data_IF_246641438056
#
_entry.id   IF_246641438056
#
_cell.length_a   1.000
_cell.length_b   1.000
_cell.length_c   1.000
_cell.angle_alpha   90.00
_cell.angle_beta   90.00
_cell.angle_gamma   90.00
#
_symmetry.space_group_name_H-M   'P 1'
#
loop_
_entity.id
_entity.type
_entity.pdbx_description
1 polymer ?
#
# COMPACT_ATOMS: atom_id res chain seq x y z
N UNK A 1 -3.72 14.80 -41.93
CA UNK A 1 -3.29 15.94 -40.78
C UNK A 1 -2.04 15.77 -40.09
N UNK A 2 -1.43 17.63 -40.27
CA UNK A 2 0.13 17.10 -39.64
C UNK A 2 0.18 16.63 -38.28
N UNK A 3 1.01 16.13 -37.96
CA UNK A 3 1.36 16.02 -36.47
C UNK A 3 0.94 17.65 -35.46
N UNK A 4 1.42 18.53 -35.47
CA UNK A 4 0.90 19.64 -35.05
C UNK A 4 -0.85 20.00 -34.96
N UNK A 5 -1.08 19.97 -36.11
CA UNK A 5 -3.13 19.88 -35.76
C UNK A 5 -3.68 18.71 -35.07
N UNK A 6 -2.70 17.47 -35.33
CA UNK A 6 -3.29 16.21 -34.24
C UNK A 6 -3.25 16.36 -32.86
N UNK A 7 -2.12 16.89 -32.67
CA UNK A 7 -1.75 17.14 -31.16
C UNK A 7 -2.32 18.73 -31.15
N UNK A 8 -2.98 19.47 -31.34
CA UNK A 8 -3.82 20.33 -31.03
C UNK A 8 -4.91 19.82 -30.93
N UNK A 9 -5.70 19.22 -31.66
CA UNK A 9 -7.17 18.88 -31.46
C UNK A 9 -7.11 18.02 -29.90
N UNK A 10 -5.86 16.94 -30.28
CA UNK A 10 -6.03 15.76 -28.87
C UNK A 10 -5.74 16.77 -27.69
N UNK A 11 -4.97 17.54 -27.63
CA UNK A 11 -4.83 18.53 -26.44
C UNK A 11 -6.33 19.11 -26.01
N UNK A 12 -7.12 19.39 -26.59
CA UNK A 12 -8.04 20.48 -26.96
C UNK A 12 -9.44 19.47 -26.06
N UNK A 13 -9.33 18.04 -26.27
CA UNK A 13 -9.64 17.03 -25.94
C UNK A 13 -9.56 16.98 -24.47
N UNK A 14 -7.97 16.66 -24.40
CA UNK A 14 -7.87 16.48 -23.05
C UNK A 14 -8.09 17.33 -22.19
N UNK A 15 -8.34 18.77 -22.24
CA UNK A 15 -8.62 19.66 -21.84
C UNK A 15 -9.43 19.94 -21.32
N UNK A 16 -10.87 19.47 -21.98
CA UNK A 16 -11.95 19.07 -21.78
C UNK A 16 -12.42 17.82 -20.93
N UNK A 17 -11.47 17.14 -20.76
CA UNK A 17 -11.13 15.37 -19.89
C UNK A 17 -10.95 16.41 -18.18
N UNK A 18 -9.95 16.93 -18.52
CA UNK A 18 -9.28 17.61 -16.95
C UNK A 18 -10.79 18.63 -16.46
N UNK A 19 -11.10 19.33 -17.45
CA UNK A 19 -12.49 19.72 -16.93
C UNK A 19 -13.62 18.71 -16.06
N UNK A 20 -13.87 18.01 -16.66
CA UNK A 20 -14.84 17.14 -16.14
C UNK A 20 -14.11 16.27 -15.28
N UNK A 21 -12.87 16.15 -15.19
CA UNK A 21 -12.18 15.62 -13.52
C UNK A 21 -12.33 16.94 -12.29
N UNK A 22 -12.29 17.88 -12.88
CA UNK A 22 -12.76 18.90 -11.96
C UNK A 22 -13.81 19.27 -11.56
N UNK A 23 -14.82 19.19 -12.68
CA UNK A 23 -16.21 18.75 -11.89
C UNK A 23 -16.30 17.68 -10.91
N UNK A 24 -15.72 16.17 -11.29
CA UNK A 24 -15.78 14.99 -10.65
C UNK A 24 -15.52 15.55 -9.28
N UNK A 25 -14.45 15.89 -9.10
CA UNK A 25 -14.14 16.18 -7.60
C UNK A 25 -14.26 17.33 -7.28
N UNK A 26 -15.01 18.55 -7.30
CA UNK A 26 -15.60 19.27 -7.00
C UNK A 26 -17.23 18.69 -6.41
N UNK A 27 -17.70 17.73 -7.02
CA UNK A 27 -19.36 16.80 -6.79
C UNK A 27 -18.87 15.95 -5.57
N UNK A 28 -17.89 15.38 -5.81
CA UNK A 28 -17.68 14.56 -4.65
C UNK A 28 -17.16 14.80 -3.23
N UNK A 29 -16.42 15.99 -3.61
CA UNK A 29 -15.83 17.55 -2.13
C UNK A 29 -17.20 17.36 -1.65
N UNK A 30 -18.09 18.04 -2.42
CA UNK A 30 -18.84 18.59 -1.82
C UNK A 30 -19.90 17.59 -1.40
N UNK A 31 -20.53 16.38 -2.05
CA UNK A 31 -20.86 15.55 -1.22
C UNK A 31 -20.79 14.45 0.33
N UNK A 32 -19.03 14.65 -0.11
CA UNK A 32 -18.54 14.37 1.19
C UNK A 32 -18.44 14.65 2.16
N UNK A 33 -18.27 16.12 1.66
CA UNK A 33 -18.79 17.41 3.15
C UNK A 33 -19.79 17.36 3.77
N UNK A 34 -21.42 17.01 2.77
CA UNK A 34 -22.53 16.77 3.43
C UNK A 34 -22.66 15.91 3.98
N UNK A 35 -21.96 14.56 3.90
CA UNK A 35 -22.26 13.73 4.30
C UNK A 35 -21.91 13.89 6.01
N UNK A 36 -20.26 14.31 6.02
CA UNK A 36 -19.27 14.15 6.91
C UNK A 36 -20.14 15.43 8.23
N UNK A 37 -20.80 16.41 7.45
CA UNK A 37 -21.37 17.83 8.48
C UNK A 37 -22.68 17.12 9.00
N UNK A 38 -23.45 16.00 8.09
CA UNK A 38 -24.66 15.63 8.89
C UNK A 38 -24.23 14.48 9.75
N UNK A 39 -22.89 13.65 9.80
CA UNK A 39 -22.43 12.43 10.56
C UNK A 39 -21.30 12.09 11.53
N UNK A 40 -20.99 14.11 11.42
CA UNK A 40 -19.68 14.47 12.08
C UNK A 40 -19.93 15.88 12.73
N UNK A 41 -19.09 16.69 13.61
CA UNK A 41 -19.06 17.80 13.75
C UNK A 41 -18.85 18.75 12.87
N UNK A 42 -19.15 19.77 12.61
CA UNK A 42 -19.38 20.59 11.68
C UNK A 42 -17.89 21.59 11.20
N UNK A 43 -16.95 21.62 12.62
CA UNK A 43 -15.80 22.01 12.85
C UNK A 43 -14.77 21.11 11.53
N UNK A 44 -14.63 19.88 11.52
CA UNK A 44 -14.14 18.65 11.44
C UNK A 44 -14.72 18.41 9.97
N UNK A 45 -16.03 18.62 9.26
CA UNK A 45 -16.07 18.66 7.80
C UNK A 45 -15.54 19.41 7.49
N UNK A 46 -15.72 21.27 8.06
CA UNK A 46 -14.85 22.25 7.00
C UNK A 46 -13.52 21.82 6.92
N UNK A 47 -12.72 21.25 7.72
CA UNK A 47 -11.51 21.15 8.16
C UNK A 47 -11.03 20.11 6.68
N UNK A 48 -11.98 19.11 6.83
CA UNK A 48 -12.02 17.58 5.66
C UNK A 48 -12.45 18.79 4.26
N UNK A 49 -13.26 19.41 3.86
CA UNK A 49 -13.27 20.17 2.79
C UNK A 49 -12.52 20.95 2.41
N UNK A 50 -11.40 21.66 3.31
CA UNK A 50 -10.34 22.74 3.31
C UNK A 50 -9.30 21.52 2.71
N UNK A 51 -8.99 20.51 3.06
CA UNK A 51 -7.60 19.75 2.97
C UNK A 51 -8.26 18.66 1.75
N UNK A 52 -9.28 18.49 1.76
CA UNK A 52 -9.50 17.62 0.14
C UNK A 52 -9.38 18.43 -1.04
N UNK A 53 -9.98 19.57 -0.79
CA UNK A 53 -10.31 20.73 -1.48
C UNK A 53 -8.75 21.03 -2.32
N UNK A 54 -8.19 20.93 -1.21
CA UNK A 54 -6.43 21.99 -1.18
C UNK A 54 -5.62 20.33 -2.44
N UNK A 55 -5.88 19.18 -1.65
CA UNK A 55 -5.00 18.33 -2.30
C UNK A 55 -5.87 18.22 -3.60
N UNK A 56 -6.66 18.10 -3.65
CA UNK A 56 -7.57 17.50 -5.57
C UNK A 56 -7.10 18.81 -6.32
N UNK A 57 -7.18 20.10 -5.32
CA UNK A 57 -6.74 21.51 -6.64
C UNK A 57 -5.10 21.12 -7.20
N UNK A 58 -4.53 20.34 -6.16
CA UNK A 58 -2.53 20.14 -6.47
C UNK A 58 -3.19 19.12 -7.63
N UNK A 59 -3.91 18.28 -6.98
CA UNK A 59 -3.55 17.20 -8.36
C UNK A 59 -4.27 17.75 -9.84
N UNK A 60 -5.14 18.59 -9.56
CA UNK A 60 -6.04 18.98 -10.85
C UNK A 60 -4.27 20.16 -11.78
N UNK A 61 -3.85 20.57 -10.83
CA UNK A 61 -2.95 21.56 -11.24
C UNK A 61 -1.85 20.68 -11.86
N UNK A 62 -1.11 19.13 -11.10
CA UNK A 62 -0.23 18.72 -12.11
C UNK A 62 -0.75 17.90 -13.13
N UNK A 63 -2.26 17.40 -13.31
CA UNK A 63 -2.61 16.84 -14.34
C UNK A 63 -2.86 18.07 -15.36
N UNK A 64 -3.08 19.19 -15.28
CA UNK A 64 -2.72 20.53 -16.52
C UNK A 64 -1.41 20.71 -17.09
N UNK A 65 -0.43 20.42 -15.65
CA UNK A 65 0.81 20.41 -16.20
C UNK A 65 1.38 19.21 -16.81
N UNK A 66 0.76 18.33 -16.63
CA UNK A 66 1.13 16.84 -17.76
C UNK A 66 0.30 16.43 -18.66
N UNK A 67 -0.55 17.67 -19.27
CA UNK A 67 -1.35 16.87 -20.46
C UNK A 67 -0.63 17.02 -21.58
N UNK A 68 0.54 17.55 -22.14
CA UNK A 68 1.05 17.58 -22.79
C UNK A 68 2.24 15.99 -23.04
N UNK A 69 1.88 15.20 -22.01
CA UNK A 69 2.58 14.24 -21.94
C UNK A 69 1.93 13.19 -22.15
N UNK A 70 0.97 13.18 -22.29
CA UNK A 70 0.11 12.31 -22.66
C UNK A 70 0.21 11.55 -24.41
N UNK A 71 0.86 10.88 -24.42
CA UNK A 71 1.54 9.69 -25.27
C UNK A 71 2.37 9.22 -24.47
N UNK A 72 2.51 8.17 -25.56
CA UNK A 72 3.10 6.67 -25.40
C UNK A 72 4.77 7.41 -25.04
N UNK A 73 5.45 6.32 -24.73
CA UNK A 73 7.00 6.18 -24.79
C UNK A 73 7.68 6.10 -25.93
N UNK A 74 8.72 6.72 -26.44
CA UNK A 74 9.47 7.13 -27.23
C UNK A 74 8.23 7.59 -28.52
N UNK A 75 6.95 8.06 -28.61
CA UNK A 75 6.12 8.71 -29.27
C UNK A 75 5.45 10.14 -29.24
N UNK A 76 5.55 11.32 -30.04
CA UNK A 76 5.56 12.70 -30.24
C UNK A 76 4.21 13.02 -30.05
N UNK A 77 2.90 12.03 -30.76
CA UNK A 77 1.45 12.13 -31.44
C UNK A 77 0.84 12.19 -29.50
N UNK A 78 0.17 13.04 -29.44
CA UNK A 78 -0.38 12.79 -28.57
C UNK A 78 -1.91 11.76 -28.29
N UNK A 79 -2.30 11.23 -27.69
CA UNK A 79 -3.08 10.19 -27.51
C UNK A 79 -4.37 11.17 -27.55
N UNK A 80 -5.77 11.19 -27.68
CA UNK A 80 -6.98 12.12 -28.25
C UNK A 80 -7.40 12.05 -26.50
N UNK A 81 -7.51 10.73 -25.90
CA UNK A 81 -8.12 10.85 -24.22
C UNK A 81 -7.05 10.11 -23.40
N UNK A 82 -7.51 10.88 -22.23
CA UNK A 82 -6.61 9.98 -21.08
C UNK A 82 -6.30 8.48 -21.14
N UNK A 83 -7.64 7.67 -21.56
CA UNK A 83 -8.01 6.47 -21.71
C UNK A 83 -8.45 5.55 -19.89
N UNK A 84 -8.54 4.33 -19.77
CA UNK A 84 -9.03 3.86 -18.63
C UNK A 84 -7.81 3.77 -17.61
N UNK A 85 -6.73 3.51 -17.59
CA UNK A 85 -5.75 3.61 -16.70
C UNK A 85 -5.54 5.26 -16.06
N UNK A 86 -5.25 6.36 -16.85
CA UNK A 86 -5.04 7.74 -16.73
C UNK A 86 -6.55 7.92 -15.26
N UNK A 87 -7.44 7.47 -15.97
CA UNK A 87 -9.31 8.26 -14.92
C UNK A 87 -9.36 7.12 -13.84
N UNK A 88 -8.49 6.37 -13.82
CA UNK A 88 -8.17 5.43 -12.59
C UNK A 88 -7.27 6.07 -11.80
N UNK A 89 -6.07 6.51 -12.34
CA UNK A 89 -5.63 7.00 -11.51
C UNK A 89 -5.97 7.99 -10.86
N UNK A 90 -6.84 9.23 -11.59
CA UNK A 90 -7.39 10.01 -11.46
C UNK A 90 -8.50 10.21 -10.27
N UNK A 91 -9.05 8.82 -9.94
CA UNK A 91 -9.86 8.17 -9.00
C UNK A 91 -9.36 8.07 -8.13
N UNK A 92 -8.08 7.44 -7.87
CA UNK A 92 -7.10 7.23 -6.63
C UNK A 92 -6.48 8.49 -6.39
N UNK A 93 -6.19 9.70 -6.88
CA UNK A 93 -5.99 10.43 -6.48
C UNK A 93 -6.58 11.31 -5.76
N UNK A 94 -7.82 11.32 -5.93
CA UNK A 94 -8.90 12.08 -5.33
C UNK A 94 -9.07 11.12 -3.91
N UNK A 95 -9.03 9.62 -4.09
CA UNK A 95 -8.95 9.13 -2.49
C UNK A 95 -8.12 9.09 -1.89
N UNK A 96 -7.21 9.55 -2.34
CA UNK A 96 -5.81 10.09 -1.56
C UNK A 96 -6.39 11.39 -0.93
N UNK A 97 -6.67 12.19 -1.75
CA UNK A 97 -7.21 13.90 -1.22
C UNK A 97 -8.24 13.85 -0.39
N UNK A 98 -9.02 13.03 -0.60
CA UNK A 98 -10.45 12.74 0.27
C UNK A 98 -9.69 12.11 2.13
N UNK A 99 -8.60 11.32 1.84
CA UNK A 99 -8.05 10.76 3.13
C UNK A 99 -7.30 11.91 4.02
N UNK A 100 -6.65 12.80 3.08
CA UNK A 100 -5.77 14.20 3.49
C UNK A 100 -6.74 14.57 4.26
N UNK A 101 -8.27 14.81 4.19
CA UNK A 101 -9.32 15.77 4.34
C UNK A 101 -9.73 15.33 6.14
N UNK A 102 -9.38 13.79 6.39
CA UNK A 102 -8.86 13.65 7.61
C UNK A 102 -8.03 14.22 8.72
N UNK A 103 -7.10 14.25 8.27
CA UNK A 103 -5.60 14.66 8.86
C UNK A 103 -6.13 16.16 10.10
N UNK A 104 -5.46 15.81 10.93
CA UNK A 104 -5.72 17.25 12.40
C UNK A 104 -7.10 17.31 12.87
N UNK A 105 -7.65 16.11 12.36
CA UNK A 105 -9.01 16.00 13.10
C UNK A 105 -9.30 14.54 13.80
N UNK A 106 -9.89 14.22 14.88
CA UNK A 106 -9.96 13.27 15.97
C UNK A 106 -11.07 12.10 14.57
N UNK A 107 -10.50 10.84 15.13
CA UNK A 107 -10.68 9.95 14.77
C UNK A 107 -12.49 9.75 14.41
N UNK A 108 -13.47 9.53 13.22
CA UNK A 108 -14.94 9.61 13.01
C UNK A 108 -15.21 8.53 14.21
N UNK A 109 -16.37 8.70 14.88
CA UNK A 109 -16.83 7.18 15.61
C UNK A 109 -18.15 6.75 14.28
N UNK A 110 -18.43 5.49 15.42
CA UNK A 110 -19.25 4.67 14.40
C UNK A 110 -19.03 4.16 13.33
N UNK A 111 -19.84 4.21 12.58
CA UNK A 111 -19.48 3.59 11.02
C UNK A 111 -18.36 4.70 10.19
N UNK A 112 -18.80 5.87 10.42
CA UNK A 112 -17.89 6.91 9.89
C UNK A 112 -16.37 6.62 10.27
N UNK A 113 -15.87 5.85 11.52
CA UNK A 113 -14.69 5.70 11.26
C UNK A 113 -14.03 4.45 10.58
N UNK A 114 -14.78 3.58 9.56
CA UNK A 114 -14.41 2.89 8.38
C UNK A 114 -14.35 3.74 7.22
N UNK A 115 -14.19 5.02 7.14
CA UNK A 115 -14.49 5.89 5.61
C UNK A 115 -12.85 5.79 5.15
N UNK A 116 -11.85 6.39 6.48
CA UNK A 116 -10.23 6.32 5.82
C UNK A 116 -9.91 4.85 5.77
N UNK A 117 -10.69 3.95 6.38
CA UNK A 117 -9.62 2.64 5.91
C UNK A 117 -10.25 2.09 4.49
N UNK A 118 -11.47 2.73 3.76
CA UNK A 118 -12.74 2.05 2.85
C UNK A 118 -11.19 3.30 1.35
N UNK A 119 -11.42 4.52 2.22
CA UNK A 119 -10.54 5.11 0.79
C UNK A 119 -9.48 4.76 0.64
N UNK A 120 -8.63 4.26 1.62
CA UNK A 120 -7.26 3.97 0.97
C UNK A 120 -7.33 2.59 0.45
N UNK A 121 -8.14 1.94 0.79
CA UNK A 121 -8.24 0.54 0.30
C UNK A 121 -8.66 0.40 -1.22
N UNK A 122 -9.77 1.64 -1.58
CA UNK A 122 -9.89 1.85 -2.84
C UNK A 122 -9.41 2.57 -3.88
N UNK A 123 -8.10 3.47 -3.03
CA UNK A 123 -6.63 3.52 -3.54
C UNK A 123 -6.06 2.76 -4.22
N UNK A 124 -5.47 1.65 -3.12
CA UNK A 124 -5.04 0.37 -3.61
C UNK A 124 -5.54 -0.81 -4.57
N UNK A 125 -6.85 -0.87 -4.79
CA UNK A 125 -7.46 -1.43 -5.67
C UNK A 125 -7.22 -0.58 -7.18
N UNK A 126 -7.72 0.38 -6.74
CA UNK A 126 -7.14 1.38 -8.34
C UNK A 126 -6.04 1.26 -8.82
N UNK A 127 -5.25 1.19 -7.73
CA UNK A 127 -3.68 1.46 -8.23
C UNK A 127 -3.14 0.53 -8.99
N UNK A 128 -3.59 -0.89 -8.38
CA UNK A 128 -3.54 -2.32 -9.54
C UNK A 128 -4.41 -2.27 -10.63
N UNK A 129 -5.63 -1.66 -10.99
CA UNK A 129 -6.37 -1.55 -11.83
C UNK A 129 -6.23 -1.00 -12.66
N UNK A 130 -5.27 0.67 -12.16
CA UNK A 130 -4.95 1.52 -13.70
C UNK A 130 -3.78 0.77 -14.42
N UNK A 131 -2.52 0.30 -13.74
CA UNK A 131 -1.65 -0.46 -14.53
C UNK A 131 -2.07 -1.70 -15.34
N UNK A 132 -3.15 -2.33 -14.98
CA UNK A 132 -3.73 -3.37 -15.91
C UNK A 132 -4.43 -2.75 -17.01
N UNK A 133 -5.47 -2.05 -16.46
CA UNK A 133 -6.42 -1.66 -17.88
C UNK A 133 -5.45 -0.75 -19.02
N UNK A 134 -3.84 -0.04 -18.39
CA UNK A 134 -3.59 1.01 -19.31
C UNK A 134 -2.34 0.24 -19.98
N UNK A 135 -2.39 -1.18 -19.46
CA UNK A 135 -1.36 -2.27 -20.28
C UNK A 135 -2.43 -2.71 -21.69
N UNK A 136 -3.62 -3.45 -21.35
CA UNK A 136 -4.43 -3.99 -22.05
C UNK A 136 -4.97 -3.04 -23.05
N UNK A 137 -5.10 -1.88 -23.02
CA UNK A 137 -5.46 -0.87 -23.94
C UNK A 137 -4.69 -0.32 -24.49
N UNK A 138 -3.54 -0.80 -24.40
CA UNK A 138 -1.66 -0.25 -24.93
C UNK A 138 -1.81 1.15 -24.82
N UNK A 139 -2.03 1.85 -23.47
CA UNK A 139 -2.38 3.23 -23.06
C UNK A 139 -1.27 3.48 -22.09
N UNK A 140 -0.36 2.90 -22.06
CA UNK A 140 0.56 3.24 -21.29
C UNK A 140 1.28 4.63 -21.55
N UNK A 141 1.12 5.63 -20.58
CA UNK A 141 1.86 7.03 -20.94
C UNK A 141 2.55 7.79 -19.81
N UNK A 142 3.40 8.55 -20.45
CA UNK A 142 4.12 9.19 -19.65
C UNK A 142 3.61 10.25 -18.69
N UNK A 143 2.04 10.65 -18.87
CA UNK A 143 1.17 11.07 -18.06
C UNK A 143 0.72 10.72 -17.56
N UNK A 144 0.25 9.03 -17.28
CA UNK A 144 0.00 8.31 -16.67
C UNK A 144 1.44 7.49 -15.24
N UNK A 145 2.65 7.87 -15.93
CA UNK A 145 3.94 7.81 -14.93
C UNK A 145 4.00 8.52 -14.38
N UNK A 146 3.77 10.06 -14.64
CA UNK A 146 3.40 11.45 -13.62
C UNK A 146 2.68 11.35 -12.36
N UNK A 147 1.39 10.93 -13.35
CA UNK A 147 0.05 10.66 -12.34
C UNK A 147 0.58 9.66 -11.03
N UNK A 148 1.36 8.59 -11.25
CA UNK A 148 1.35 7.58 -10.08
C UNK A 148 2.37 8.07 -9.38
N UNK A 149 3.40 8.30 -10.16
CA UNK A 149 4.35 8.86 -9.27
C UNK A 149 4.25 9.93 -8.02
N UNK A 150 3.25 11.16 -8.63
CA UNK A 150 2.60 11.87 -7.63
C UNK A 150 1.73 11.44 -6.68
N UNK A 151 0.62 10.68 -7.14
CA UNK A 151 -0.23 10.01 -6.28
C UNK A 151 0.74 8.86 -5.71
N UNK A 152 1.68 8.07 -5.69
CA UNK A 152 2.66 7.22 -4.70
C UNK A 152 3.18 7.48 -3.16
N UNK A 153 3.68 9.26 -4.01
CA UNK A 153 4.45 10.08 -2.75
C UNK A 153 3.17 10.75 -1.91
N UNK A 154 2.52 11.27 -2.25
CA UNK A 154 0.88 11.86 -1.36
C UNK A 154 0.63 10.42 -0.55
N UNK A 155 0.20 9.36 -1.33
CA UNK A 155 -0.56 8.53 -0.86
C UNK A 155 0.27 8.19 0.59
N UNK A 156 1.40 7.39 0.47
CA UNK A 156 2.39 7.10 1.54
C UNK A 156 2.55 8.01 2.51
N UNK A 157 2.68 9.54 2.48
CA UNK A 157 2.52 10.38 3.09
C UNK A 157 1.49 10.71 4.29
N UNK A 158 0.33 10.99 3.31
CA UNK A 158 -1.43 11.18 3.80
C UNK A 158 -1.48 10.01 4.92
N UNK A 159 -1.35 8.38 4.56
CA UNK A 159 -1.81 7.59 5.57
C UNK A 159 -1.09 7.38 6.33
N UNK A 160 0.17 7.55 6.15
CA UNK A 160 1.45 7.16 7.34
C UNK A 160 1.03 8.52 8.83
N UNK A 161 1.07 9.86 8.33
CA UNK A 161 0.88 11.11 8.85
C UNK A 161 -0.95 10.35 9.52
N UNK A 162 -1.78 10.55 9.03
CA UNK A 162 -3.00 9.76 10.02
C UNK A 162 -2.87 8.77 10.64
N UNK A 163 -2.48 7.68 10.54
CA UNK A 163 -2.37 6.45 11.34
C UNK A 163 -1.45 6.66 12.55
N UNK A 164 -0.76 7.81 12.17
CA UNK A 164 0.09 8.26 13.49
C UNK A 164 -1.03 9.08 14.51
N UNK A 165 -1.29 10.38 13.34
CA UNK A 165 -2.81 10.88 14.09
C UNK A 165 -3.08 10.48 15.04
N UNK A 166 -4.02 9.35 14.23
CA UNK A 166 -5.15 8.68 15.12
C UNK A 166 -4.00 7.85 16.14
N UNK A 167 -3.10 7.48 16.90
CA UNK A 167 -2.25 7.36 17.15
C UNK A 167 -1.92 5.74 17.01
N UNK A 168 -2.31 4.75 15.75
CA UNK A 168 -2.31 3.44 15.43
C UNK A 168 -0.75 3.35 15.47
N UNK A 169 -0.04 4.16 15.04
CA UNK A 169 1.44 3.82 14.64
C UNK A 169 2.04 4.38 15.33
N UNK A 170 3.63 4.46 16.03
CA UNK A 170 4.48 4.98 16.99
C UNK A 170 5.14 6.20 15.99
N UNK A 171 5.66 7.43 16.73
CA UNK A 171 6.38 8.34 15.83
C UNK A 171 7.48 8.20 15.16
N UNK A 172 8.50 7.23 15.51
CA UNK A 172 9.32 6.46 14.72
C UNK A 172 8.66 5.79 13.25
N UNK A 173 7.84 5.51 13.22
CA UNK A 173 7.40 5.11 11.92
C UNK A 173 6.69 5.94 11.13
N UNK A 174 7.13 7.27 11.39
CA UNK A 174 6.75 8.40 10.35
C UNK A 174 7.69 8.64 9.29
N UNK A 175 9.06 8.09 9.94
CA UNK A 175 10.24 8.16 8.32
C UNK A 175 9.89 7.00 7.28
N UNK A 176 8.63 6.45 6.92
CA UNK A 176 8.22 5.40 6.19
C UNK A 176 7.21 6.64 5.52
N UNK A 177 6.15 7.53 5.42
CA UNK A 177 5.87 8.32 5.08
C UNK A 177 6.85 9.25 3.92
N UNK A 178 7.88 9.52 4.34
CA UNK A 178 8.89 10.36 4.14
C UNK A 178 10.09 9.85 3.24
N UNK A 179 10.22 8.21 3.64
CA UNK A 179 10.91 7.99 2.82
C UNK A 179 11.71 8.26 1.49
N UNK A 180 10.64 7.75 0.43
CA UNK A 180 10.67 8.83 -0.99
C UNK A 180 11.37 10.14 -1.00
N UNK A 181 10.51 10.72 -0.11
CA UNK A 181 11.35 12.59 0.08
C UNK A 181 12.50 12.69 0.08
N UNK A 182 12.89 12.15 1.11
CA UNK A 182 14.79 11.55 1.96
C UNK A 182 15.56 11.28 0.66
N UNK A 183 14.78 10.22 -0.14
CA UNK A 183 15.69 9.80 -1.04
C UNK A 183 15.69 10.52 -2.05
N UNK A 184 14.39 11.51 -2.75
CA UNK A 184 14.92 12.10 -3.86
C UNK A 184 15.66 13.32 -3.10
N UNK A 185 15.26 13.78 -2.16
CA UNK A 185 16.27 15.43 -1.77
C UNK A 185 17.75 14.85 -1.91
N UNK A 186 17.57 13.60 -1.13
CA UNK A 186 19.79 13.14 -1.12
C UNK A 186 20.00 12.72 -2.77
N UNK A 187 19.05 12.69 -3.84
CA UNK A 187 19.85 12.76 -4.85
C UNK A 187 20.18 13.94 -5.60
N UNK A 188 18.56 14.72 -5.06
CA UNK A 188 18.49 16.43 -5.88
C UNK A 188 20.26 17.16 -5.02
N UNK A 189 20.37 17.03 -3.84
CA UNK A 189 21.60 17.28 -3.18
C UNK A 189 22.63 16.99 -4.01
N UNK A 190 22.93 15.61 -4.25
CA UNK A 190 24.05 14.85 -4.96
C UNK A 190 24.54 15.51 -6.52
N UNK A 191 23.22 15.51 -7.02
CA UNK A 191 23.49 16.39 -8.11
C UNK A 191 24.01 18.39 -8.36
N UNK A 192 23.28 18.38 -7.15
CA UNK A 192 24.22 19.96 -6.72
C UNK A 192 25.78 19.94 -6.33
N UNK A 193 25.85 19.12 -5.97
CA UNK A 193 27.35 18.81 -5.78
C UNK A 193 28.34 18.15 -6.83
N UNK A 194 27.70 17.52 -7.80
CA UNK A 194 28.35 17.21 -8.92
C UNK A 194 28.59 15.85 -9.19
N UNK A 195 28.16 15.03 -8.27
CA UNK A 195 27.95 13.54 -8.11
C UNK A 195 27.08 12.90 -8.74
N UNK A 196 27.69 12.14 -9.69
CA UNK A 196 26.89 11.14 -10.36
C UNK A 196 25.68 10.20 -9.76
N UNK A 197 24.45 10.32 -9.90
CA UNK A 197 24.09 9.25 -9.40
C UNK A 197 23.25 8.47 -10.64
N UNK A 198 23.66 6.93 -10.30
CA UNK A 198 23.39 6.13 -11.14
C UNK A 198 22.01 5.17 -11.53
N UNK A 199 21.96 4.64 -12.21
CA UNK A 199 20.04 4.50 -12.85
C UNK A 199 19.85 3.29 -12.08
N UNK A 200 18.77 3.28 -11.30
CA UNK A 200 18.04 2.06 -10.30
C UNK A 200 17.74 1.26 -10.76
N UNK A 201 18.29 -0.26 -10.52
CA UNK A 201 18.03 -1.28 -11.96
C UNK A 201 16.22 -1.99 -10.95
N UNK A 202 15.76 -2.38 -11.98
CA UNK A 202 14.11 -2.62 -11.53
C UNK A 202 14.63 -3.78 -10.65
N UNK A 203 13.61 -3.64 -9.15
CA UNK A 203 13.78 -4.83 -8.70
C UNK A 203 12.37 -5.30 -8.22
N UNK A 204 12.17 -6.56 -7.76
CA UNK A 204 10.86 -6.68 -7.65
C UNK A 204 10.79 -6.80 -6.02
N UNK A 205 11.82 -6.58 -5.47
CA UNK A 205 11.43 -6.44 -3.80
C UNK A 205 10.46 -5.31 -3.17
N UNK A 206 11.19 -4.24 -4.49
CA UNK A 206 10.63 -2.63 -3.83
C UNK A 206 9.51 -2.92 -4.14
N UNK A 207 8.51 -3.36 -5.29
CA UNK A 207 7.20 -3.71 -5.34
C UNK A 207 6.44 -4.94 -4.35
N UNK A 208 7.08 -5.78 -3.57
CA UNK A 208 6.96 -7.21 -2.44
C UNK A 208 6.36 -6.21 -1.64
N UNK A 209 7.62 -5.37 -0.83
CA UNK A 209 7.93 -4.33 0.45
C UNK A 209 6.59 -3.24 0.09
N UNK A 210 6.88 -3.01 -0.99
CA UNK A 210 5.57 -1.73 -1.37
C UNK A 210 4.20 -2.23 -0.95
N UNK A 211 3.41 -3.47 -1.90
CA UNK A 211 2.47 -3.75 -1.60
C UNK A 211 2.13 -4.34 0.22
N UNK A 212 3.28 -5.06 0.37
CA UNK A 212 3.03 -5.79 1.74
C UNK A 212 3.03 -4.36 3.16
N UNK A 213 3.69 -3.09 2.45
CA UNK A 213 3.90 -2.38 3.46
C UNK A 213 1.84 -1.04 3.10
N UNK A 214 1.28 -1.28 1.86
CA UNK A 214 -0.08 -0.91 1.63
C UNK A 214 -0.81 -1.33 2.76
N UNK A 215 -0.63 -3.02 2.24
CA UNK A 215 -1.70 -4.00 2.60
C UNK A 215 -2.08 -3.53 4.66
N UNK A 216 -0.79 -3.22 5.16
CA UNK A 216 -0.58 -3.12 6.43
C UNK A 216 -1.16 -1.27 7.13
N UNK A 217 -0.86 -0.72 6.32
CA UNK A 217 -1.40 0.52 6.54
C UNK A 217 -3.16 0.65 6.41
N UNK A 218 -3.41 0.12 4.96
CA UNK A 218 -4.86 0.03 5.29
C UNK A 218 -5.22 -0.84 6.72
N UNK A 219 -5.00 -2.04 7.12
CA UNK A 219 -5.39 -2.75 8.18
C UNK A 219 -5.21 -1.83 8.83
N UNK A 220 -3.95 -0.62 9.45
CA UNK A 220 -3.90 0.06 10.69
C UNK A 220 -5.12 1.09 10.47
N UNK A 221 -5.66 1.41 9.39
CA UNK A 221 -6.76 2.22 9.97
C UNK A 221 -8.29 1.49 9.92
N UNK A 222 -8.07 0.58 10.15
CA UNK A 222 -9.22 -0.34 10.37
C UNK A 222 -9.71 -0.06 11.91
N UNK A 223 -10.35 0.43 11.82
CA UNK A 223 -11.37 0.66 13.69
C UNK A 223 -11.70 -0.27 14.53
N UNK A 224 -10.72 -1.82 14.08
CA UNK A 224 -10.83 -2.84 15.04
C UNK A 224 -10.00 -3.31 15.75
N UNK A 225 -8.46 -2.41 14.79
CA UNK A 225 -6.77 -2.44 15.45
C UNK A 225 -6.57 -1.43 16.86
N UNK A 226 -5.62 -2.10 17.12
CA UNK A 226 -5.44 -1.02 18.04
C UNK A 226 -3.47 -1.11 18.74
N UNK A 227 -3.55 -0.49 19.49
CA UNK A 227 -2.00 -0.76 19.74
C UNK A 227 -2.18 -1.33 21.05
N UNK A 228 -1.27 -2.48 21.88
CA UNK A 228 -0.17 -2.75 21.48
C UNK A 228 0.29 -3.08 19.81
N UNK A 229 -0.52 -4.15 19.27
CA UNK A 229 -0.78 -4.74 18.36
C UNK A 229 0.01 -3.75 16.72
N UNK A 230 -0.92 -2.52 16.41
CA UNK A 230 -0.29 -2.28 15.71
C UNK A 230 1.10 -1.33 15.76
N UNK A 231 1.45 -0.94 16.74
CA UNK A 231 2.71 -0.59 17.47
C UNK A 231 3.63 -1.81 16.89
N UNK A 232 3.49 -2.64 17.53
CA UNK A 232 4.50 -4.04 16.99
C UNK A 232 4.54 -4.10 15.68
N UNK A 233 3.32 -4.26 15.16
CA UNK A 233 3.65 -4.78 13.76
C UNK A 233 3.98 -3.24 12.48
N UNK A 234 3.52 -2.12 12.94
CA UNK A 234 4.31 -0.73 12.52
C UNK A 234 5.88 -1.14 12.50
N UNK A 235 6.15 -1.64 14.10
CA UNK A 235 7.84 -1.35 13.90
C UNK A 235 8.20 -2.74 13.03
N UNK A 236 8.09 -3.72 13.18
CA UNK A 236 8.30 -4.63 12.72
C UNK A 236 8.74 -5.04 10.98
N UNK A 237 7.53 -4.19 9.94
CA UNK A 237 7.27 -4.13 8.69
C UNK A 237 8.22 -2.42 8.16
N UNK A 238 8.35 -1.57 8.98
CA UNK A 238 9.21 -0.45 8.95
C UNK A 238 10.63 -0.89 9.02
N UNK A 239 11.12 -1.70 9.38
CA UNK A 239 12.63 -1.99 9.50
C UNK A 239 12.70 -2.39 8.02
N UNK A 240 12.23 -3.28 7.40
CA UNK A 240 12.96 -4.24 6.01
C UNK A 240 12.43 -3.51 4.88
N UNK A 241 11.43 -2.05 5.00
CA UNK A 241 10.88 -1.52 4.31
C UNK A 241 12.03 -0.27 4.14
N UNK A 242 12.27 0.56 5.27
CA UNK A 242 13.62 1.44 5.10
C UNK A 242 14.83 0.48 5.15
N UNK A 243 14.62 -0.16 5.12
CA UNK A 243 16.23 -0.89 4.86
C UNK A 243 16.06 -1.18 3.63
N UNK A 244 15.08 -1.12 2.80
CA UNK A 244 15.46 -1.40 1.29
C UNK A 244 15.38 0.33 0.89
N UNK A 245 15.11 1.24 1.19
CA UNK A 245 15.40 2.44 0.69
C UNK A 245 17.49 2.98 1.12
N UNK A 246 17.45 2.57 2.12
CA UNK A 246 18.94 2.51 2.69
C UNK A 246 19.74 1.51 1.57
N UNK A 247 19.26 0.61 0.83
CA UNK A 247 20.02 -0.41 0.33
C UNK A 247 19.45 0.19 -1.09
N UNK A 248 18.87 1.08 -1.78
CA UNK A 248 18.38 1.39 -3.28
C UNK A 248 19.66 2.51 -2.97
N UNK A 249 19.82 3.03 -1.84
CA UNK A 249 20.37 4.67 -1.87
C UNK A 249 21.66 4.34 -2.20
N UNK A 250 22.23 2.91 -1.47
CA UNK A 250 23.71 2.60 -1.55
C UNK A 250 24.02 1.96 -3.25
N UNK A 251 22.93 1.73 -4.16
CA UNK A 251 22.82 1.30 -5.19
C UNK A 251 23.56 2.56 -6.04
N UNK A 252 22.49 3.28 -5.67
CA UNK A 252 22.59 4.81 -6.91
C UNK A 252 23.76 5.68 -6.41
N UNK A 253 24.19 5.39 -5.06
CA UNK A 253 25.28 6.18 -4.83
C UNK A 253 26.92 5.64 -5.18
N UNK A 254 26.59 4.17 -5.95
CA UNK A 254 27.96 3.52 -6.40
C UNK A 254 28.41 2.98 -5.04
N UNK A 255 27.87 2.62 -4.14
CA UNK A 255 28.70 1.73 -2.59
C UNK A 255 28.68 0.47 -2.68
N UNK A 256 27.40 0.22 -3.42
CA UNK A 256 27.44 -1.48 -3.46
C UNK A 256 27.29 -1.62 -5.38
N UNK A 257 27.83 -2.70 -5.77
CA UNK A 257 27.99 -3.14 -7.20
C UNK A 257 26.43 -4.08 -7.07
N UNK A 258 25.97 -3.75 -8.55
CA UNK A 258 23.97 -4.29 -8.66
C UNK A 258 24.37 -5.72 -9.19
N UNK A 259 25.39 -5.70 -9.90
CA UNK A 259 25.72 -7.37 -9.89
C UNK A 259 25.73 -8.56 -8.27
N UNK A 260 26.97 -7.91 -8.06
CA UNK A 260 27.25 -8.13 -6.55
C UNK A 260 26.25 -9.03 -5.70
N UNK A 261 25.22 -7.50 -5.86
CA UNK A 261 24.54 -7.51 -4.74
C UNK A 261 23.09 -8.13 -5.14
N UNK A 262 22.75 -8.63 -6.56
CA UNK A 262 21.67 -9.25 -7.04
C UNK A 262 22.33 -10.99 -7.11
N UNK A 263 23.50 -11.27 -7.06
CA UNK A 263 24.20 -12.46 -6.90
C UNK A 263 24.15 -13.05 -4.79
N UNK A 264 24.83 -11.89 -4.32
CA UNK A 264 24.16 -12.43 -3.13
C UNK A 264 22.53 -12.59 -2.66
N UNK A 265 21.94 -11.85 -2.86
CA UNK A 265 20.26 -11.77 -2.97
C UNK A 265 19.82 -13.20 -3.27
N UNK A 266 20.40 -13.88 -4.35
CA UNK A 266 20.16 -15.14 -5.09
C UNK A 266 20.91 -16.45 -4.34
N UNK A 267 21.66 -15.91 -3.92
CA UNK A 267 22.37 -16.78 -3.18
C UNK A 267 21.86 -17.11 -1.59
N UNK A 268 21.58 -15.80 -0.90
CA UNK A 268 20.74 -15.85 0.40
C UNK A 268 19.27 -16.83 0.20
N UNK A 269 18.44 -16.16 -1.22
CA UNK A 269 17.05 -16.85 -1.19
C UNK A 269 17.08 -18.74 -1.10
N UNK A 270 18.08 -18.54 -2.22
CA UNK A 270 18.19 -19.84 -2.56
C UNK A 270 19.00 -21.17 -1.48
N UNK A 271 19.53 -20.53 -0.19
CA UNK A 271 19.76 -21.34 0.83
C UNK A 271 19.14 -22.00 1.44
N UNK A 272 19.78 -23.20 2.02
CA UNK A 272 18.86 -24.12 2.66
C UNK A 272 18.21 -23.49 4.01
N UNK A 273 18.28 -22.40 4.42
CA UNK A 273 17.82 -21.57 5.45
C UNK A 273 16.81 -21.05 5.29
N UNK A 274 17.25 -20.32 4.06
CA UNK A 274 15.73 -19.82 3.73
C UNK A 274 14.73 -20.50 3.16
N UNK A 275 14.94 -21.67 3.16
CA UNK A 275 14.16 -22.83 2.90
C UNK A 275 13.61 -22.99 3.95
N UNK A 276 13.97 -23.35 4.85
CA UNK A 276 14.11 -24.17 5.92
C UNK A 276 13.25 -23.06 7.27
N UNK A 277 13.73 -21.87 6.94
CA UNK A 277 12.89 -21.23 8.32
C UNK A 277 11.58 -20.77 7.50
N UNK A 278 10.68 -20.71 7.33
CA UNK A 278 9.55 -20.55 6.86
C UNK A 278 8.57 -21.60 7.55
N UNK A 279 9.32 -22.89 7.21
CA UNK A 279 8.50 -24.01 7.59
C UNK A 279 8.17 -24.05 9.36
N UNK A 280 9.68 -23.91 9.80
CA UNK A 280 10.23 -23.68 11.30
C UNK A 280 8.62 -23.02 11.92
N UNK A 281 9.01 -21.24 11.45
CA UNK A 281 7.95 -20.38 11.59
C UNK A 281 6.60 -20.84 11.65
N UNK A 282 5.88 -21.55 10.40
CA UNK A 282 4.64 -21.78 10.71
C UNK A 282 4.20 -22.72 11.46
N UNK A 283 5.32 -23.97 11.53
CA UNK A 283 4.91 -24.51 12.57
C UNK A 283 4.79 -24.10 14.11
N UNK A 284 5.64 -23.20 14.36
CA UNK A 284 5.49 -22.13 15.73
C UNK A 284 5.05 -21.39 15.87
N UNK A 285 4.43 -21.01 14.40
CA UNK A 285 3.41 -19.59 14.72
C UNK A 285 1.92 -20.80 14.81
N UNK A 286 1.71 -21.95 14.41
CA UNK A 286 0.53 -22.30 14.18
C UNK A 286 0.24 -22.98 15.63
N UNK A 287 1.19 -23.81 16.06
CA UNK A 287 1.46 -24.29 17.88
C UNK A 287 0.85 -23.45 18.58
N UNK A 288 1.07 -21.88 18.53
CA UNK A 288 1.09 -20.92 19.22
C UNK A 288 -0.22 -20.46 19.41
N UNK A 289 -1.15 -20.51 17.96
CA UNK A 289 -2.59 -20.06 17.58
C UNK A 289 -3.14 -20.73 18.38
N UNK A 290 -2.60 -22.27 18.24
CA UNK A 290 -3.58 -23.46 19.02
C UNK A 290 -3.06 -23.44 20.26
N UNK A 291 -2.44 -22.85 20.72
CA UNK A 291 -2.30 -22.87 22.11
C UNK A 291 -3.10 -21.95 22.64
N UNK A 292 -2.98 -20.55 22.20
CA UNK A 292 -4.02 -19.20 22.34
C UNK A 292 -5.78 -19.73 22.37
N UNK A 293 -5.68 -20.18 20.98
CA UNK A 293 -7.13 -20.80 21.01
C UNK A 293 -7.64 -21.80 22.01
N UNK A 294 -7.02 -22.63 22.45
CA UNK A 294 -7.20 -23.80 23.31
C UNK A 294 -7.54 -23.41 24.63
N UNK A 295 -6.43 -22.81 25.04
CA UNK A 295 -6.16 -22.27 26.39
C UNK A 295 -6.53 -20.47 27.08
N UNK A 296 -6.61 -20.07 26.36
CA UNK A 296 -6.88 -18.23 26.17
C UNK A 296 -7.96 -18.11 25.36
N UNK A 297 -9.15 -18.57 25.24
CA UNK A 297 -10.31 -18.34 24.49
C UNK A 297 -10.70 -17.27 24.33
N UNK A 298 -10.98 -16.46 23.00
CA UNK A 298 -11.30 -15.16 23.80
C UNK A 298 -12.51 -14.67 22.25
N UNK A 299 -13.73 -14.93 22.94
CA UNK A 299 -14.63 -14.36 22.01
C UNK A 299 -15.25 -12.79 21.84
N UNK A 300 -14.25 -12.64 21.52
CA UNK A 300 -14.48 -11.34 20.66
C UNK A 300 -15.78 -10.54 19.94
N UNK A 301 -16.59 -11.91 19.53
CA UNK A 301 -17.36 -11.50 18.87
C UNK A 301 -19.03 -11.45 19.85
N UNK A 302 -19.04 -12.73 20.84
CA UNK A 302 -19.70 -12.52 21.89
C UNK A 302 -19.90 -11.81 22.73
N UNK A 303 -18.77 -10.69 22.98
CA UNK A 303 -18.60 -9.39 23.20
C UNK A 303 -19.11 -8.11 22.34
N UNK A 304 -19.33 -8.39 20.98
CA UNK A 304 -19.95 -7.19 20.62
C UNK A 304 -21.59 -7.89 20.28
N UNK A 305 -22.32 -8.95 20.61
CA UNK A 305 -23.12 -9.48 20.88
C UNK A 305 -23.39 -10.18 19.49
N UNK A 306 -22.51 -10.63 18.70
CA UNK A 306 -22.64 -10.79 17.13
C UNK A 306 -22.76 -12.49 17.14
N UNK A 307 -23.55 -12.98 16.05
CA UNK A 307 -23.30 -14.11 15.28
C UNK A 307 -22.21 -15.08 15.19
N UNK A 308 -21.11 -14.47 15.04
CA UNK A 308 -20.00 -14.92 14.24
C UNK A 308 -19.17 -15.29 15.14
N UNK A 309 -19.01 -15.53 16.55
CA UNK A 309 -18.16 -16.47 17.27
C UNK A 309 -17.89 -18.07 16.46
N UNK A 310 -18.66 -19.02 16.02
CA UNK A 310 -18.53 -19.69 15.39
C UNK A 310 -17.91 -20.01 14.51
N UNK A 311 -17.93 -19.10 13.33
CA UNK A 311 -17.11 -18.92 12.14
C UNK A 311 -15.63 -18.51 12.57
N UNK A 312 -15.82 -17.73 13.60
CA UNK A 312 -14.43 -17.16 14.14
C UNK A 312 -13.40 -18.43 14.16
N UNK A 313 -14.00 -18.69 14.82
CA UNK A 313 -13.59 -20.13 15.25
C UNK A 313 -12.70 -21.36 14.56
N UNK A 314 -13.96 -21.34 13.03
CA UNK A 314 -13.64 -22.08 12.14
C UNK A 314 -12.46 -21.52 11.15
N UNK A 315 -12.38 -20.29 10.76
CA UNK A 315 -12.06 -19.94 10.65
C UNK A 315 -9.43 -19.76 11.35
N UNK A 316 -10.21 -19.78 12.44
CA UNK A 316 -8.93 -20.11 12.83
C UNK A 316 -8.22 -21.21 12.57
N UNK A 317 -8.91 -22.60 12.95
CA UNK A 317 -8.75 -23.30 12.55
C UNK A 317 -8.53 -23.76 11.30
N UNK A 318 -8.93 -23.07 10.32
CA UNK A 318 -8.46 -23.36 8.93
C UNK A 318 -7.40 -22.89 8.79
N UNK A 319 -7.08 -21.47 9.26
CA UNK A 319 -5.38 -20.77 9.31
C UNK A 319 -4.41 -21.92 9.60
N UNK A 320 -5.04 -22.18 11.19
CA UNK A 320 -4.11 -23.32 11.57
C UNK A 320 -3.57 -24.24 10.69
N UNK A 321 -4.26 -25.01 9.86
CA UNK A 321 -4.01 -25.88 8.88
C UNK A 321 -3.21 -25.51 8.02
N UNK A 322 -3.66 -24.37 7.07
CA UNK A 322 -2.99 -24.02 6.23
C UNK A 322 -1.39 -23.08 6.31
N UNK A 323 -1.60 -23.27 8.03
CA UNK A 323 0.19 -22.82 8.38
C UNK A 323 1.00 -24.11 8.64
N UNK A 324 0.25 -25.31 8.81
CA UNK A 324 0.62 -27.09 8.88
C UNK A 324 1.18 -27.39 7.73
N UNK A 325 -0.05 -27.00 6.82
CA UNK A 325 0.40 -27.83 5.61
C UNK A 325 0.84 -26.92 4.40
N UNK A 326 1.53 -25.61 4.96
CA UNK A 326 1.94 -24.68 3.99
C UNK A 326 1.07 -24.89 2.82
N UNK A 327 -0.71 -24.62 3.34
CA UNK A 327 -1.40 -23.97 2.17
C UNK A 327 -1.46 -22.32 2.00
N UNK A 328 -0.76 -22.01 1.19
CA UNK A 328 -1.02 -20.03 1.21
C UNK A 328 -0.54 -19.49 2.14
N UNK A 329 0.43 -19.91 2.56
CA UNK A 329 1.55 -19.31 3.89
C UNK A 329 1.27 -17.95 3.97
N UNK A 330 1.45 -17.34 3.23
CA UNK A 330 1.44 -15.70 3.42
C UNK A 330 -0.09 -15.21 3.69
N UNK A 331 -1.56 -15.92 2.96
CA UNK A 331 -2.12 -15.43 3.34
C UNK A 331 -2.29 -15.92 4.47
N UNK A 332 -2.24 -16.74 5.36
CA UNK A 332 -2.36 -17.71 6.35
C UNK A 332 -1.93 -16.92 7.92
N UNK A 333 -0.26 -16.56 7.20
CA UNK A 333 0.24 -15.26 7.79
C UNK A 333 -0.40 -13.99 8.16
N UNK A 334 -1.20 -13.52 6.94
CA UNK A 334 -2.11 -12.21 6.97
C UNK A 334 -2.84 -12.68 7.96
N UNK A 335 -3.45 -13.54 7.68
CA UNK A 335 -5.02 -13.61 8.99
C UNK A 335 -4.54 -13.93 10.53
N UNK A 336 -3.20 -14.63 10.42
CA UNK A 336 -2.65 -15.07 11.83
C UNK A 336 -2.43 -13.43 12.67
N UNK A 337 -1.79 -12.49 11.75
CA UNK A 337 -1.97 -10.80 12.04
C UNK A 337 -2.99 -10.50 12.46
N UNK A 338 -3.85 -10.65 11.74
CA UNK A 338 -5.37 -10.05 11.78
C UNK A 338 -6.01 -10.82 13.20
N UNK A 339 -5.88 -12.34 13.02
CA UNK A 339 -5.95 -13.12 14.75
C UNK A 339 -5.93 -11.95 16.29
N UNK A 340 -4.25 -12.01 16.06
CA UNK A 340 -3.65 -11.60 17.11
C UNK A 340 -3.56 -9.71 16.89
N UNK A 341 -3.82 -9.27 15.99
CA UNK A 341 -4.60 -7.80 16.08
C UNK A 341 -5.76 -7.97 16.67
N UNK A 342 -6.64 -8.30 16.45
CA UNK A 342 -7.93 -8.45 17.08
C UNK A 342 -7.75 -9.01 18.42
N UNK A 343 -7.14 -10.13 19.27
CA UNK A 343 -6.62 -10.54 20.33
C UNK A 343 -6.16 -9.60 20.84
N UNK A 344 -5.02 -8.81 20.93
CA UNK A 344 -4.29 -7.84 21.73
C UNK A 344 -5.16 -6.59 21.62
N UNK A 345 -6.80 -6.41 21.85
CA UNK A 345 -7.39 -5.40 21.89
C UNK A 345 -8.30 -5.53 22.83
N UNK A 346 -8.47 -7.14 23.40
CA UNK A 346 -9.05 -7.68 24.64
C UNK A 346 -8.07 -7.93 24.97
N UNK A 347 -6.72 -8.36 25.11
CA UNK A 347 -5.68 -9.18 26.32
C UNK A 347 -4.50 -8.17 26.29
N UNK A 348 -3.67 -8.92 27.42
CA UNK A 348 -2.62 -8.31 27.57
C UNK A 348 -1.26 -8.71 26.79
N UNK A 349 -0.31 -7.78 26.20
CA UNK A 349 0.71 -8.33 25.58
C UNK A 349 1.42 -9.06 26.54
N UNK A 350 1.39 -10.63 25.84
CA UNK A 350 2.47 -11.60 26.12
C UNK A 350 3.74 -11.77 25.76
N UNK A 351 4.63 -12.26 26.29
CA UNK A 351 6.06 -12.64 24.97
C UNK A 351 6.11 -14.14 23.97
N UNK A 352 4.43 -14.45 24.47
CA UNK A 352 4.00 -15.30 23.16
C UNK A 352 3.18 -14.72 21.87
N UNK A 353 2.54 -13.14 22.27
CA UNK A 353 1.36 -13.08 21.39
C UNK A 353 2.78 -11.98 20.78
N UNK A 354 3.87 -11.39 20.74
CA UNK A 354 4.73 -10.91 20.42
C UNK A 354 5.66 -11.55 19.65
N UNK A 355 5.65 -12.91 20.33
CA UNK A 355 6.59 -13.83 19.01
C UNK A 355 5.54 -14.12 18.35
N UNK A 356 4.55 -14.34 17.85
CA UNK A 356 4.00 -14.98 17.10
C UNK A 356 3.32 -13.25 15.83
N UNK A 357 3.41 -12.58 16.19
CA UNK A 357 3.42 -11.26 15.29
C UNK A 357 4.85 -11.08 14.60
N UNK A 358 5.89 -11.73 15.47
CA UNK A 358 7.37 -11.49 14.68
C UNK A 358 7.16 -12.45 13.75
N UNK A 359 6.71 -13.57 14.07
CA UNK A 359 6.82 -15.10 13.49
C UNK A 359 6.29 -15.20 12.15
N UNK A 360 4.69 -14.35 12.08
CA UNK A 360 3.66 -13.99 10.99
C UNK A 360 4.51 -12.91 10.38
N UNK A 361 4.91 -11.90 10.33
CA UNK A 361 5.34 -10.71 9.99
C UNK A 361 6.71 -11.75 8.72
N UNK A 362 7.71 -12.11 9.77
CA UNK A 362 8.79 -12.81 9.07
C UNK A 362 8.31 -14.03 8.07
N UNK A 363 7.20 -14.90 8.27
CA UNK A 363 6.30 -15.20 7.06
C UNK A 363 5.89 -14.39 6.36
N UNK A 364 5.29 -13.61 6.31
CA UNK A 364 4.90 -12.83 4.84
C UNK A 364 5.72 -12.21 4.19
N UNK A 365 7.10 -11.39 5.02
CA UNK A 365 8.11 -11.77 3.74
C UNK A 365 8.73 -13.03 3.22
N UNK A 366 8.91 -14.12 4.02
CA UNK A 366 9.81 -15.09 3.37
C UNK A 366 9.05 -16.10 2.47
N UNK A 367 7.91 -15.96 2.69
CA UNK A 367 6.76 -17.00 2.23
C UNK A 367 6.38 -18.49 2.88
N UNK A 368 6.07 -19.43 2.17
CA UNK A 368 5.88 -20.35 2.58
C UNK A 368 6.64 -21.32 3.15
N UNK A 369 7.35 -21.60 2.21
CA UNK A 369 9.08 -22.35 1.97
C UNK A 369 9.28 -23.63 1.76
N UNK A 370 9.83 -25.05 2.42
CA UNK A 370 9.87 -25.82 1.78
C UNK A 370 8.43 -26.90 3.08
N UNK A 371 8.37 -28.28 2.19
CA UNK A 371 7.52 -28.95 1.88
C UNK A 371 5.45 -27.88 2.09
N UNK A 372 5.41 -27.51 1.37
CA UNK A 372 4.46 -26.25 1.12
C UNK A 372 3.54 -26.97 0.16
N UNK A 373 2.45 -27.88 0.25
CA UNK A 373 1.95 -28.34 -0.05
C UNK A 373 1.12 -27.37 -1.79
N UNK A 374 1.00 -26.45 -1.44
CA UNK A 374 0.42 -25.33 -2.18
C UNK A 374 0.31 -24.09 -2.04
N UNK A 375 1.30 -22.85 -3.02
CA UNK A 375 1.51 -22.10 -2.60
C UNK A 375 1.06 -20.97 -4.15
N UNK A 376 0.20 -20.92 -4.71
CA UNK A 376 -0.27 -20.20 -5.71
C UNK A 376 -0.17 -18.66 -5.55
N UNK A 377 -0.20 -17.94 -4.45
CA UNK A 377 0.34 -16.23 -4.13
C UNK A 377 1.61 -16.38 -4.10
N UNK A 378 2.47 -17.33 -4.42
CA UNK A 378 4.13 -16.66 -4.98
C UNK A 378 3.82 -16.59 -6.19
N UNK A 379 3.29 -17.51 -7.36
CA UNK A 379 3.14 -16.94 -8.75
C UNK A 379 2.57 -15.75 -9.13
N UNK A 380 1.27 -15.38 -8.27
CA UNK A 380 0.77 -14.34 -8.57
C UNK A 380 1.85 -12.86 -8.35
N UNK A 381 2.61 -13.27 -7.36
CA UNK A 381 4.11 -12.41 -6.50
C UNK A 381 4.61 -11.72 -7.86
N UNK A 382 5.43 -12.77 -8.58
CA UNK A 382 6.01 -13.05 -9.31
C UNK A 382 5.35 -12.62 -11.04
N UNK A 383 4.04 -13.18 -11.26
CA UNK A 383 3.45 -12.46 -12.86
C UNK A 383 2.50 -11.34 -12.71
N UNK A 384 2.71 -10.28 -13.48
CA UNK A 384 1.71 -9.61 -13.91
C UNK A 384 0.64 -10.13 -14.74
N UNK A 385 -0.41 -10.41 -14.71
CA UNK A 385 -1.79 -10.47 -15.78
C UNK A 385 -0.90 -9.23 -16.68
N UNK A 386 -1.31 -9.41 -18.02
CA UNK A 386 -0.85 -9.08 -19.50
C UNK A 386 0.55 -8.25 -19.25
N UNK A 387 1.49 -8.95 -18.54
CA UNK A 387 3.04 -8.59 -19.16
C UNK A 387 2.86 -9.82 -20.54
N UNK A 388 3.46 -9.05 -21.59
CA UNK A 388 4.07 -10.15 -22.33
C UNK A 388 5.01 -10.77 -22.12
N UNK A 389 5.15 -12.46 -22.60
CA UNK A 389 6.38 -13.11 -22.08
C UNK A 389 6.67 -13.28 -23.07
N UNK A 390 7.15 -12.00 -24.16
CA UNK A 390 8.15 -12.40 -24.91
C UNK A 390 8.82 -10.97 -25.06
N UNK A 391 9.90 -10.74 -24.36
CA UNK A 391 11.15 -9.37 -24.32
C UNK A 391 12.11 -9.96 -24.15
#
# INVERSE_FOLDING_TARGET
>A
MSLSTANTTALTNLKKDWMRTGLFFILLTGAGYFLLDHFWEHNYALRWLGLTAALAAWQLIALWQALPQNHRAGEYALLPDLGLGNQLSLVRGFFIAALAGFLFSPWPFGWLGWVPAFLYFFSDITDLLDGYFARIQNHVTELGAALDMNNDSWGVLVVTGLAFWYGQVPVWYLPVGLARYFFLAGLWIRERQGKENLELPHSFRRRIFAGVQMGLITAMLVPLFAPPATTIAATLFMIPFLGGFLYDWFLVTGKIDPEKGAVFFENLLSSAWMRLLPLGLRILTAAGLAYLALLQPVDIFGLYQLPFGPLWLILEIIVILMLIFGVMGRLAAVFALVFLGLMLKFTLLTPLHFSLLLFSAILLFTGSGALSIWSPEEWLIYHRAGEDFHA
#
